data_IF_162672207010
#
_entry.id   IF_162672207010
#
_cell.length_a   1.000
_cell.length_b   1.000
_cell.length_c   1.000
_cell.angle_alpha   90.00
_cell.angle_beta   90.00
_cell.angle_gamma   90.00
#
_symmetry.space_group_name_H-M   'P 1'
#
loop_
_entity.id
_entity.type
_entity.pdbx_description
1 polymer ?
#
# COMPACT_ATOMS: atom_id res chain seq x y z
N UNK A 1 -21.93 2.95 -52.51
CA UNK A 1 -20.51 3.36 -51.90
C UNK A 1 -21.03 3.19 -50.58
N UNK A 2 -20.55 2.25 -49.54
CA UNK A 2 -21.37 2.16 -47.88
C UNK A 2 -20.26 2.60 -47.42
N UNK A 3 -20.51 4.00 -46.32
CA UNK A 3 -19.14 4.43 -45.86
C UNK A 3 -18.87 3.46 -44.36
N UNK A 4 -17.96 3.13 -44.36
CA UNK A 4 -17.76 2.48 -43.05
C UNK A 4 -16.81 4.07 -42.04
N UNK A 5 -17.88 3.81 -40.71
CA UNK A 5 -17.53 4.90 -39.99
C UNK A 5 -16.97 4.34 -38.85
N UNK A 6 -15.89 4.45 -38.35
CA UNK A 6 -14.74 4.08 -37.39
C UNK A 6 -15.02 4.95 -36.02
N UNK A 7 -14.96 4.18 -35.15
CA UNK A 7 -14.84 5.18 -33.92
C UNK A 7 -13.45 4.79 -33.36
N UNK A 8 -12.77 5.26 -33.36
CA UNK A 8 -11.50 5.67 -32.64
C UNK A 8 -11.80 6.42 -31.28
N UNK A 9 -11.80 5.78 -29.92
CA UNK A 9 -11.46 6.49 -28.67
C UNK A 9 -10.29 6.89 -28.94
N UNK A 10 -9.91 7.98 -28.10
CA UNK A 10 -8.87 8.54 -27.81
C UNK A 10 -7.86 7.95 -26.57
N UNK A 11 -6.99 7.60 -26.82
CA UNK A 11 -5.80 7.13 -25.33
C UNK A 11 -5.49 8.38 -24.80
N UNK A 12 -5.72 8.68 -23.93
CA UNK A 12 -4.57 9.84 -22.85
C UNK A 12 -3.34 8.90 -22.81
N UNK A 13 -2.52 9.84 -22.40
CA UNK A 13 -1.58 9.35 -22.10
C UNK A 13 -0.98 8.83 -20.52
N UNK A 14 -2.15 9.54 -19.73
CA UNK A 14 -2.14 9.59 -18.35
C UNK A 14 -3.05 8.97 -17.92
N UNK A 15 -3.96 8.39 -18.03
CA UNK A 15 -5.62 7.97 -18.41
C UNK A 15 -6.02 7.35 -17.05
N UNK A 16 -7.58 7.52 -16.49
CA UNK A 16 -8.01 6.94 -14.90
C UNK A 16 -7.53 5.90 -15.10
N UNK A 17 -7.70 4.88 -16.06
CA UNK A 17 -7.48 3.22 -16.08
C UNK A 17 -5.88 2.66 -15.65
N UNK A 18 -4.50 3.57 -15.74
CA UNK A 18 -3.30 3.10 -15.36
C UNK A 18 -3.76 3.08 -13.73
N UNK A 19 -4.70 3.85 -13.07
CA UNK A 19 -4.41 3.14 -11.48
C UNK A 19 -4.23 1.77 -11.26
N UNK A 20 -5.52 1.02 -12.20
CA UNK A 20 -6.36 -0.07 -12.00
C UNK A 20 -5.46 -1.25 -12.25
N UNK A 21 -5.10 -2.15 -10.61
CA UNK A 21 -4.14 -3.40 -11.05
C UNK A 21 -3.97 -4.57 -11.93
N UNK A 22 -5.32 -4.34 -12.62
CA UNK A 22 -6.29 -5.18 -13.58
C UNK A 22 -5.36 -4.33 -15.23
N UNK A 23 -5.38 -3.50 -14.88
CA UNK A 23 -5.22 -2.67 -16.56
C UNK A 23 -3.85 -2.04 -16.56
N UNK A 24 -3.22 -1.70 -15.35
CA UNK A 24 -1.75 -1.14 -15.43
C UNK A 24 -1.08 -1.87 -13.84
N UNK A 25 -0.83 -2.83 -13.83
CA UNK A 25 -0.12 -3.70 -12.66
C UNK A 25 0.83 -2.64 -12.03
N UNK A 26 1.83 -1.93 -12.95
CA UNK A 26 2.95 -0.77 -12.69
C UNK A 26 2.55 -0.40 -11.81
N UNK A 27 3.35 1.06 -10.98
CA UNK A 27 3.16 2.02 -10.08
C UNK A 27 3.36 3.49 -10.85
N UNK A 28 4.32 2.56 -11.78
CA UNK A 28 4.93 4.05 -12.70
C UNK A 28 4.03 3.99 -13.73
N UNK A 29 3.21 3.66 -14.24
CA UNK A 29 2.31 4.01 -15.06
C UNK A 29 1.25 5.06 -13.88
N UNK A 30 1.15 6.21 -14.52
CA UNK A 30 0.33 6.91 -14.00
C UNK A 30 -0.77 7.93 -14.43
N UNK A 31 -2.19 7.96 -13.57
CA UNK A 31 -2.81 8.95 -13.48
C UNK A 31 -1.88 10.13 -13.52
N UNK A 32 -3.00 11.04 -14.16
CA UNK A 32 -2.57 12.44 -13.89
C UNK A 32 -3.61 13.41 -13.94
N UNK A 33 -3.89 14.22 -12.86
CA UNK A 33 -5.00 15.30 -13.27
C UNK A 33 -4.97 16.38 -14.18
N UNK A 34 -5.50 17.11 -14.76
CA UNK A 34 -5.16 18.42 -15.87
C UNK A 34 -4.91 19.59 -14.66
N UNK A 35 -5.19 19.89 -13.28
CA UNK A 35 -5.14 20.92 -11.92
C UNK A 35 -5.59 20.05 -11.27
N UNK A 36 -4.92 20.86 -9.97
CA UNK A 36 -5.33 20.73 -8.63
C UNK A 36 -6.88 21.38 -8.07
N UNK A 37 -7.74 21.32 -9.02
CA UNK A 37 -9.14 21.61 -8.66
C UNK A 37 -9.35 20.38 -7.70
N UNK A 38 -10.46 20.16 -7.29
CA UNK A 38 -11.34 19.15 -6.54
C UNK A 38 -11.10 17.93 -7.32
N UNK A 39 -11.17 17.19 -7.30
CA UNK A 39 -11.46 15.80 -8.94
C UNK A 39 -12.12 14.09 -8.01
N UNK A 40 -12.72 13.88 -9.16
CA UNK A 40 -13.50 12.72 -7.88
C UNK A 40 -13.79 11.77 -9.04
N UNK A 41 -12.95 10.41 -8.92
CA UNK A 41 -12.77 9.24 -9.44
C UNK A 41 -13.93 7.86 -8.73
N UNK A 42 -14.91 7.81 -9.68
CA UNK A 42 -16.43 7.15 -9.05
C UNK A 42 -15.57 5.70 -10.02
N UNK A 43 -16.30 4.61 -8.87
CA UNK A 43 -16.26 3.43 -9.52
C UNK A 43 -16.97 2.41 -9.13
N UNK A 44 -17.93 1.65 -9.88
CA UNK A 44 -19.36 0.90 -9.25
C UNK A 44 -18.78 -1.10 -9.00
N UNK A 45 -18.81 -1.27 -8.34
CA UNK A 45 -18.38 -2.98 -7.95
C UNK A 45 -19.88 -3.57 -9.78
N UNK A 46 -19.58 -4.66 -10.03
CA UNK A 46 -20.15 -5.14 -11.05
C UNK A 46 -21.59 -5.43 -10.90
N UNK A 47 -22.53 -4.86 -11.84
CA UNK A 47 -23.46 -5.67 -11.42
C UNK A 47 -24.62 -6.16 -10.88
N UNK A 48 -23.60 -7.79 -11.29
CA UNK A 48 -23.87 -9.06 -10.32
C UNK A 48 -23.91 -9.27 -8.72
N UNK A 49 -22.84 -8.56 -8.41
CA UNK A 49 -22.74 -8.22 -6.67
C UNK A 49 -23.36 -7.32 -6.20
N UNK A 50 -24.55 -8.00 -5.64
CA UNK A 50 -25.38 -6.75 -4.90
C UNK A 50 -24.83 -6.15 -3.77
N UNK A 51 -23.63 -6.61 -2.81
CA UNK A 51 -22.95 -6.20 -1.83
C UNK A 51 -21.29 -6.45 -1.31
N UNK A 52 -20.25 -5.95 -1.05
CA UNK A 52 -19.32 -6.51 -0.38
C UNK A 52 -19.21 -7.61 -0.17
N UNK A 53 -18.32 -8.55 0.36
CA UNK A 53 -18.25 -9.87 0.47
C UNK A 53 -17.53 -9.83 1.72
N UNK A 54 -17.14 -8.51 2.10
CA UNK A 54 -16.35 -8.51 3.45
C UNK A 54 -16.66 -6.94 4.43
N UNK A 55 -16.22 -6.75 5.79
CA UNK A 55 -16.82 -5.42 6.27
C UNK A 55 -15.64 -4.93 6.82
N UNK A 56 -14.04 -5.36 6.18
CA UNK A 56 -13.03 -4.80 6.17
C UNK A 56 -12.41 -4.83 4.86
N UNK A 57 -11.75 -3.50 4.49
CA UNK A 57 -11.27 -2.97 3.48
C UNK A 57 -10.15 -2.40 3.59
N UNK A 58 -9.04 -2.29 2.58
CA UNK A 58 -7.81 -1.87 2.75
C UNK A 58 -8.05 -0.62 1.49
N UNK A 59 -7.63 0.52 1.48
CA UNK A 59 -7.35 1.12 0.17
C UNK A 59 -5.46 2.10 0.02
N UNK A 60 -4.54 1.35 -0.54
CA UNK A 60 -3.24 1.34 -0.80
C UNK A 60 -3.69 1.88 -2.05
N UNK A 61 -2.66 3.60 -1.98
CA UNK A 61 -2.28 4.09 -2.67
C UNK A 61 -0.66 4.16 -3.07
N UNK A 62 -0.39 4.22 -4.15
CA UNK A 62 1.35 4.29 -4.64
C UNK A 62 1.82 5.16 -5.58
N UNK A 63 2.78 6.21 -5.45
CA UNK A 63 3.18 7.28 -6.33
C UNK A 63 2.08 8.29 -6.34
N UNK A 64 2.03 8.76 -5.31
CA UNK A 64 1.16 9.61 -4.91
C UNK A 64 1.98 10.55 -4.56
N UNK A 65 1.33 12.23 -5.16
CA UNK A 65 2.03 13.37 -4.62
C UNK A 65 1.07 14.76 -3.98
N UNK A 66 -0.08 14.06 -3.14
CA UNK A 66 -0.95 15.23 -2.81
C UNK A 66 -1.54 14.39 -1.09
N UNK A 67 -1.39 15.08 -0.44
CA UNK A 67 -1.54 14.81 1.24
C UNK A 67 -2.78 13.63 1.49
N UNK A 68 -4.05 14.15 1.31
CA UNK A 68 -5.10 13.40 1.60
C UNK A 68 -6.21 13.23 0.25
N UNK A 69 -7.01 12.55 0.56
CA UNK A 69 -7.97 11.89 -0.43
C UNK A 69 -8.59 11.16 0.34
N UNK A 70 -10.26 11.24 0.17
CA UNK A 70 -11.33 10.63 1.37
C UNK A 70 -12.20 9.35 0.01
N UNK A 71 -12.28 8.09 0.68
CA UNK A 71 -12.84 7.42 0.16
C UNK A 71 -14.53 7.28 0.83
N UNK A 72 -15.22 7.68 -0.40
CA UNK A 72 -16.74 7.65 -0.04
C UNK A 72 -17.41 6.44 -0.51
N UNK A 73 -18.89 6.21 0.17
CA UNK A 73 -19.40 4.94 -0.67
C UNK A 73 -20.56 5.75 -0.75
N UNK A 74 -21.62 5.46 -1.77
CA UNK A 74 -22.92 5.78 -1.83
C UNK A 74 -23.96 4.97 -1.55
N UNK A 75 -24.25 5.48 -0.38
CA UNK A 75 -25.77 4.76 0.57
C UNK A 75 -27.54 4.65 -0.14
N UNK A 76 -26.69 5.11 -1.33
CA UNK A 76 -28.67 5.44 -2.17
C UNK A 76 -29.18 6.73 -1.99
N UNK A 77 -28.89 7.38 -1.79
CA UNK A 77 -29.03 8.91 -1.97
C UNK A 77 -27.78 9.73 -1.72
N UNK A 78 -27.13 9.59 -1.03
CA UNK A 78 -25.57 10.94 -0.69
C UNK A 78 -24.21 9.65 -0.71
N UNK A 79 -23.26 10.45 -0.92
CA UNK A 79 -21.83 10.01 -0.47
C UNK A 79 -21.42 9.94 0.42
N UNK A 80 -21.58 9.27 1.30
CA UNK A 80 -21.04 9.13 3.22
C UNK A 80 -19.38 8.67 2.94
N UNK A 81 -18.69 9.39 3.42
CA UNK A 81 -17.21 9.27 4.02
C UNK A 81 -16.64 7.92 4.69
N UNK A 82 -16.63 6.72 3.94
CA UNK A 82 -15.81 6.09 4.73
C UNK A 82 -14.67 5.84 5.62
N UNK A 83 -13.65 6.32 4.79
CA UNK A 83 -12.42 6.92 5.43
C UNK A 83 -11.83 7.72 4.68
N UNK A 84 -11.28 8.10 5.42
CA UNK A 84 -9.56 9.53 5.10
C UNK A 84 -8.20 8.96 5.08
N UNK A 85 -7.89 8.62 3.86
CA UNK A 85 -6.44 8.68 3.67
C UNK A 85 -5.81 9.69 3.58
N UNK A 86 -4.57 9.59 4.31
CA UNK A 86 -3.78 10.27 4.97
C UNK A 86 -2.07 10.25 4.69
N UNK A 87 -1.16 10.63 3.23
CA UNK A 87 -0.19 10.58 2.86
C UNK A 87 0.90 11.00 3.98
N UNK A 88 0.33 12.22 4.89
CA UNK A 88 1.02 12.78 5.71
C UNK A 88 1.93 12.02 7.14
N UNK A 89 3.08 11.91 7.08
CA UNK A 89 3.84 11.21 7.90
C UNK A 89 4.12 12.11 9.01
N UNK A 90 4.04 13.60 9.22
CA UNK A 90 4.20 14.60 10.01
C UNK A 90 3.69 15.61 9.53
N UNK A 91 2.78 16.53 10.38
CA UNK A 91 3.10 18.35 10.27
C UNK A 91 3.19 18.95 11.61
N UNK A 92 3.42 20.72 10.82
CA UNK A 92 4.40 21.25 12.47
C UNK A 92 5.46 21.17 12.66
N UNK A 93 6.06 20.59 12.11
CA UNK A 93 7.45 20.08 12.22
C UNK A 93 8.26 21.34 12.11
N UNK A 94 8.99 21.81 13.20
CA UNK A 94 9.95 22.77 13.04
C UNK A 94 11.53 22.42 12.31
N UNK A 95 11.80 23.07 11.48
CA UNK A 95 13.32 22.67 10.77
C UNK A 95 13.66 24.47 10.92
N UNK A 96 15.34 23.80 10.31
CA UNK A 96 16.03 24.86 9.67
C UNK A 96 16.75 24.39 8.38
N UNK A 97 16.91 25.35 6.98
CA UNK A 97 17.43 24.93 6.07
C UNK A 97 18.64 25.45 5.78
N UNK A 98 19.43 25.03 5.87
CA UNK A 98 20.81 25.36 5.16
C UNK A 98 20.95 25.35 3.19
N UNK A 99 21.26 26.01 2.54
CA UNK A 99 21.30 25.36 1.05
C UNK A 99 19.74 24.93 0.66
N UNK A 100 20.11 23.54 0.40
CA UNK A 100 18.81 22.65 0.03
C UNK A 100 18.95 21.94 1.00
N UNK A 101 19.72 22.03 2.38
CA UNK A 101 19.30 20.87 3.19
C UNK A 101 18.23 21.07 4.73
N UNK A 102 17.41 20.62 4.43
CA UNK A 102 16.55 20.47 5.66
C UNK A 102 17.05 20.06 6.80
N UNK A 103 17.28 20.41 8.14
CA UNK A 103 17.31 19.38 9.50
C UNK A 103 16.00 20.07 10.75
N UNK A 104 15.99 19.08 11.51
CA UNK A 104 15.43 19.35 12.51
C UNK A 104 15.21 21.00 13.33
N UNK A 105 15.01 21.35 13.88
CA UNK A 105 14.86 22.55 14.94
C UNK A 105 13.87 22.37 16.05
N UNK A 106 14.17 21.00 17.10
CA UNK A 106 13.28 20.79 18.15
C UNK A 106 11.65 20.42 17.76
N UNK A 107 10.66 20.94 18.96
CA UNK A 107 9.49 20.62 18.31
C UNK A 107 8.70 19.42 18.26
N UNK A 108 8.04 19.24 17.30
CA UNK A 108 7.28 18.25 16.73
C UNK A 108 8.22 17.01 16.29
N UNK A 109 7.70 16.25 16.61
CA UNK A 109 8.38 14.78 16.00
C UNK A 109 7.38 14.03 15.70
N UNK A 110 8.81 13.09 14.45
CA UNK A 110 7.75 11.96 13.81
C UNK A 110 7.74 10.54 14.48
N UNK A 111 7.08 9.76 14.54
CA UNK A 111 6.21 9.31 15.36
C UNK A 111 7.22 7.64 15.29
N UNK A 112 7.65 7.31 13.93
CA UNK A 112 8.89 6.39 13.81
C UNK A 112 10.21 6.79 13.13
N UNK A 113 11.17 6.01 13.28
CA UNK A 113 12.13 5.93 12.30
C UNK A 113 12.31 5.67 11.21
N UNK A 114 13.27 7.11 10.19
CA UNK A 114 12.81 6.97 9.08
C UNK A 114 14.09 6.41 7.97
N UNK A 115 14.31 4.73 7.47
CA UNK A 115 14.83 4.57 6.98
C UNK A 115 15.44 5.33 5.72
N UNK A 116 16.88 5.31 5.64
CA UNK A 116 17.74 5.79 4.04
C UNK A 116 16.85 5.36 2.85
N UNK A 117 16.57 6.77 2.74
CA UNK A 117 15.71 7.21 1.09
C UNK A 117 14.74 6.35 1.03
N UNK A 118 13.62 6.05 1.77
CA UNK A 118 12.56 6.05 1.96
C UNK A 118 11.43 6.77 1.42
N UNK A 119 11.78 8.18 1.66
CA UNK A 119 10.78 9.49 1.89
C UNK A 119 11.61 10.31 0.32
N UNK A 120 12.13 9.84 -0.61
CA UNK A 120 12.72 10.31 -2.13
C UNK A 120 11.49 10.35 -3.03
N UNK A 121 11.43 11.40 -3.78
CA UNK A 121 10.12 11.58 -4.27
C UNK A 121 9.09 12.15 -3.50
N UNK A 122 9.33 12.17 -2.11
CA UNK A 122 7.78 12.47 -1.66
C UNK A 122 8.12 13.96 -1.37
N UNK A 123 6.96 14.69 -0.75
CA UNK A 123 6.83 16.30 -0.95
C UNK A 123 6.97 16.68 0.17
N UNK A 124 7.71 17.98 0.60
CA UNK A 124 7.90 18.93 1.57
C UNK A 124 6.67 19.81 1.46
N UNK A 125 5.70 20.07 2.41
CA UNK A 125 5.22 21.27 2.45
C UNK A 125 6.48 22.31 3.40
N UNK A 126 6.60 23.40 3.29
CA UNK A 126 7.65 24.14 3.85
C UNK A 126 6.59 25.50 4.55
N UNK A 127 5.35 25.72 4.40
CA UNK A 127 4.14 26.45 4.47
C UNK A 127 4.39 27.81 3.59
N UNK A 128 3.36 28.67 3.48
CA UNK A 128 3.18 29.87 2.79
C UNK A 128 3.38 29.46 1.44
N UNK A 129 3.02 28.18 0.78
CA UNK A 129 2.85 28.05 -0.41
C UNK A 129 3.99 27.30 -0.72
N UNK A 130 4.93 27.18 -0.54
CA UNK A 130 6.13 26.56 -0.77
C UNK A 130 6.55 25.19 -0.41
N UNK A 131 6.22 24.34 -1.56
CA UNK A 131 6.35 22.94 -2.02
C UNK A 131 7.38 22.10 -2.52
N UNK A 132 8.04 21.22 -1.93
CA UNK A 132 9.53 21.07 -2.51
C UNK A 132 9.40 19.39 -2.61
N UNK A 133 9.95 18.73 -3.66
CA UNK A 133 10.25 17.71 -3.61
C UNK A 133 11.52 17.13 -2.87
N UNK A 134 11.80 15.62 -2.12
CA UNK A 134 12.81 14.88 -1.56
C UNK A 134 13.40 14.13 -2.57
N UNK A 135 14.73 15.13 -3.41
CA UNK A 135 15.99 14.50 -3.99
C UNK A 135 16.39 13.25 -3.22
N UNK A 136 16.71 13.42 -2.17
CA UNK A 136 17.95 12.20 -1.19
C UNK A 136 17.59 12.59 0.09
N UNK A 137 17.38 11.34 1.13
CA UNK A 137 17.95 11.97 2.71
C UNK A 137 18.12 10.94 3.35
N UNK A 138 19.04 11.04 4.35
CA UNK A 138 20.00 9.66 5.09
C UNK A 138 18.30 9.33 6.27
N UNK A 139 18.98 8.56 7.08
CA UNK A 139 18.69 7.58 8.13
C UNK A 139 18.28 8.65 9.53
N UNK A 140 17.20 8.28 10.24
CA UNK A 140 17.16 8.90 11.49
C UNK A 140 15.81 9.03 12.27
N UNK A 141 15.92 9.49 12.79
CA UNK A 141 14.78 10.16 13.71
C UNK A 141 14.26 11.83 13.40
N UNK A 142 13.24 12.27 13.21
CA UNK A 142 12.88 13.36 13.21
C UNK A 142 12.10 13.88 14.67
N UNK A 143 13.17 13.90 15.90
CA UNK A 143 12.63 14.20 17.22
C UNK A 143 14.15 15.48 17.82
N UNK A 144 13.97 15.76 18.79
CA UNK A 144 14.16 16.53 19.51
C UNK A 144 15.59 15.32 20.80
N UNK A 145 15.50 14.25 20.74
CA UNK A 145 15.84 13.21 21.55
C UNK A 145 17.38 13.21 21.05
N UNK A 146 18.27 12.43 21.67
CA UNK A 146 19.97 11.95 21.36
C UNK A 146 19.39 10.92 20.56
N UNK A 147 20.13 11.20 19.22
CA UNK A 147 19.85 9.97 18.41
C UNK A 147 20.59 10.57 16.66
N UNK A 148 20.72 9.58 15.63
CA UNK A 148 20.91 10.32 14.74
C UNK A 148 19.62 10.63 13.80
N UNK A 149 19.84 11.90 13.33
CA UNK A 149 18.66 13.24 12.69
C UNK A 149 18.87 12.87 11.49
N UNK A 150 17.27 12.30 10.28
CA UNK A 150 17.02 12.47 9.18
C UNK A 150 17.73 14.49 8.72
N UNK A 151 18.36 13.83 7.71
CA UNK A 151 18.58 15.13 6.97
C UNK A 151 18.12 15.30 5.53
N UNK A 152 16.99 16.17 5.25
CA UNK A 152 16.07 16.17 3.97
C UNK A 152 16.99 17.53 3.28
N UNK A 153 17.09 16.29 1.57
CA UNK A 153 17.75 17.29 0.37
C UNK A 153 16.87 17.34 -0.25
N UNK A 154 16.27 18.41 -0.74
CA UNK A 154 15.48 19.48 -1.32
C UNK A 154 16.04 19.36 -2.89
N UNK A 155 14.72 19.34 -3.93
CA UNK A 155 15.01 19.43 -5.00
C UNK A 155 14.95 21.01 -5.71
N UNK A 156 15.04 21.69 -6.66
CA UNK A 156 14.43 23.48 -6.96
C UNK A 156 14.31 24.21 -6.29
N UNK A 157 15.42 24.33 -5.02
CA UNK A 157 15.72 25.42 -4.14
C UNK A 157 16.03 26.51 -4.89
N UNK A 158 15.17 27.52 -4.79
CA UNK A 158 15.34 28.80 -5.73
C UNK A 158 16.01 30.18 -4.33
N UNK A 159 16.16 29.78 -3.19
CA UNK A 159 16.63 30.33 -2.16
C UNK A 159 14.88 31.61 -1.61
N UNK A 160 13.68 31.36 -2.43
CA UNK A 160 12.73 32.35 -1.49
C UNK A 160 12.22 31.32 -0.75
N UNK A 161 12.12 30.18 -0.32
CA UNK A 161 12.16 29.26 0.24
C UNK A 161 11.96 30.08 1.94
N UNK A 162 11.37 29.43 3.08
CA UNK A 162 12.03 30.21 4.09
C UNK A 162 13.20 29.12 5.00
N UNK A 163 13.93 30.59 5.31
CA UNK A 163 15.46 29.04 6.42
C UNK A 163 14.84 28.93 7.22
N UNK A 164 13.83 28.84 7.76
CA UNK A 164 13.48 28.18 9.04
C UNK A 164 11.87 28.34 8.99
N UNK A 165 11.32 27.04 10.19
CA UNK A 165 9.61 27.46 10.10
C UNK A 165 9.35 26.14 11.31
N UNK A 166 8.01 26.19 11.76
CA UNK A 166 6.93 25.65 12.17
C UNK A 166 6.28 24.43 11.95
N UNK A 167 6.22 24.81 10.41
CA UNK A 167 4.58 24.13 9.84
C UNK A 167 5.22 23.65 8.77
N UNK A 168 6.64 22.61 8.72
CA UNK A 168 7.06 21.80 8.16
C UNK A 168 5.64 20.50 7.86
N UNK A 169 5.77 20.12 6.97
CA UNK A 169 4.84 18.63 6.48
C UNK A 169 5.50 17.86 5.61
N UNK A 170 5.08 16.74 5.82
CA UNK A 170 5.90 15.78 5.04
C UNK A 170 4.95 14.63 4.51
N UNK A 171 4.79 14.88 3.12
CA UNK A 171 3.67 13.91 2.53
C UNK A 171 4.59 12.54 1.77
N UNK A 172 4.24 11.76 2.11
CA UNK A 172 4.57 10.51 1.57
C UNK A 172 4.27 9.79 0.11
N UNK A 173 4.67 9.26 -0.51
CA UNK A 173 4.29 8.92 -1.77
C UNK A 173 4.16 7.82 -1.72
N UNK A 174 3.10 7.34 -0.52
CA UNK A 174 2.72 5.77 -0.45
C UNK A 174 2.26 5.82 0.67
N UNK A 175 1.00 5.44 0.79
CA UNK A 175 0.08 5.28 1.72
C UNK A 175 -1.02 4.12 1.93
N UNK A 176 -1.32 2.94 2.59
CA UNK A 176 -2.04 2.34 2.86
C UNK A 176 -3.41 2.63 4.25
N UNK A 177 -4.60 2.81 3.56
CA UNK A 177 -5.45 2.81 4.79
C UNK A 177 -6.39 1.50 5.05
N UNK A 178 -6.69 0.96 6.47
CA UNK A 178 -7.15 0.18 6.89
C UNK A 178 -8.09 0.07 7.56
N UNK A 179 -9.82 -0.38 6.97
CA UNK A 179 -11.27 0.42 7.53
C UNK A 179 -12.03 -1.10 7.95
N UNK A 180 -12.40 -1.20 9.21
CA UNK A 180 -12.91 -2.30 10.14
C UNK A 180 -14.74 -1.89 10.23
N UNK A 181 -15.45 -3.04 9.74
CA UNK A 181 -16.56 -2.00 10.85
C UNK A 181 -17.32 -2.06 9.56
N UNK A 182 -17.37 -1.99 8.55
CA UNK A 182 -18.54 -1.34 8.37
C UNK A 182 -19.92 -1.92 8.05
N UNK A 183 -20.96 -0.93 8.17
CA UNK A 183 -21.75 -1.67 8.85
C UNK A 183 -22.70 -1.72 7.45
N UNK A 184 -22.88 -0.73 6.72
CA UNK A 184 -23.53 -1.22 5.39
C UNK A 184 -22.51 -1.58 4.23
N UNK A 185 -22.62 -2.33 2.93
CA UNK A 185 -21.95 -3.05 2.20
C UNK A 185 -22.83 -2.22 1.16
N UNK A 186 -21.66 -1.15 0.61
CA UNK A 186 -21.53 -0.79 -0.39
C UNK A 186 -21.34 -1.17 -2.07
N UNK A 187 -21.96 -0.48 -2.43
CA UNK A 187 -21.67 -1.37 -4.66
C UNK A 187 -21.03 0.45 -5.00
N UNK A 188 -21.11 0.78 -4.72
CA UNK A 188 -20.53 2.16 -5.22
C UNK A 188 -19.76 3.18 -4.85
N UNK A 189 -18.39 3.00 -5.16
CA UNK A 189 -17.38 3.64 -4.33
C UNK A 189 -16.79 4.93 -5.31
N UNK A 190 -15.98 5.94 -4.53
CA UNK A 190 -15.57 7.09 -4.96
C UNK A 190 -14.30 7.41 -4.18
N UNK A 191 -13.49 7.87 -4.89
CA UNK A 191 -12.09 8.73 -4.31
C UNK A 191 -12.21 9.90 -4.78
N UNK A 192 -12.31 10.96 -3.44
CA UNK A 192 -12.38 12.29 -3.68
C UNK A 192 -11.30 13.09 -3.71
N UNK A 193 -10.19 13.54 -4.28
CA UNK A 193 -9.24 14.36 -4.22
C UNK A 193 -9.72 15.83 -3.87
N UNK A 194 -9.51 15.86 -2.27
CA UNK A 194 -9.62 17.82 -2.12
C UNK A 194 -9.12 18.83 -3.43
N UNK A 195 -9.65 20.13 -3.44
CA UNK A 195 -8.53 21.07 -3.66
C UNK A 195 -7.65 21.23 -2.90
N UNK A 196 -6.28 21.53 -3.57
CA UNK A 196 -5.59 21.94 -3.23
C UNK A 196 -4.30 22.48 -4.25
N UNK A 197 -2.51 22.22 -3.50
CA UNK A 197 -1.41 23.00 -3.94
C UNK A 197 -0.28 21.47 -3.94
N UNK A 198 0.16 21.28 -4.91
CA UNK A 198 1.24 20.11 -4.99
C UNK A 198 2.70 20.62 -5.74
N UNK A 199 3.71 19.98 -4.82
CA UNK A 199 4.73 20.33 -5.78
C UNK A 199 4.95 20.35 -7.10
N UNK A 200 3.85 19.66 -8.14
CA UNK A 200 4.15 19.95 -9.38
C UNK A 200 2.89 19.63 -9.81
N UNK A 201 2.02 21.15 -9.54
CA UNK A 201 1.05 21.41 -9.80
C UNK A 201 -0.24 20.67 -10.54
N UNK A 202 -0.22 19.14 -10.07
CA UNK A 202 -1.14 18.48 -10.76
C UNK A 202 -1.58 17.23 -9.56
N UNK A 203 -2.24 16.59 -9.45
CA UNK A 203 -2.51 15.24 -8.81
C UNK A 203 -2.00 13.94 -9.75
N UNK A 204 -1.80 13.46 -9.01
CA UNK A 204 -1.07 12.03 -9.48
C UNK A 204 -1.51 10.93 -8.27
N UNK A 205 -1.30 9.84 -9.37
CA UNK A 205 -1.52 8.69 -8.65
C UNK A 205 -0.89 7.25 -9.44
N UNK A 206 0.13 6.70 -9.06
CA UNK A 206 0.55 5.41 -10.23
C UNK A 206 -0.09 4.31 -9.58
N UNK A 207 -0.62 3.52 -8.68
CA UNK A 207 -1.61 2.57 -8.27
C UNK A 207 -2.65 2.90 -7.12
N UNK A 208 -4.04 2.28 -7.14
CA UNK A 208 -4.69 2.80 -6.50
C UNK A 208 -5.17 0.69 -6.06
N UNK A 209 -4.92 0.30 -5.14
CA UNK A 209 -5.30 -0.83 -4.48
C UNK A 209 -6.23 -1.09 -3.49
N UNK A 210 -7.64 -1.41 -3.91
CA UNK A 210 -8.70 -1.41 -2.95
C UNK A 210 -9.42 -2.92 -3.23
N UNK A 211 -9.61 -3.17 -1.83
CA UNK A 211 -10.17 -4.64 -2.03
C UNK A 211 -10.07 -5.00 -0.50
N UNK A 212 -10.90 -6.16 -0.36
CA UNK A 212 -11.08 -6.89 0.98
C UNK A 212 -10.14 -7.39 1.64
N UNK A 213 -9.77 -7.77 2.49
CA UNK A 213 -8.69 -7.64 3.63
C UNK A 213 -9.30 -9.02 3.72
N UNK A 214 -8.60 -10.17 3.38
CA UNK A 214 -8.42 -11.93 4.20
C UNK A 214 -6.96 -11.35 4.86
N UNK A 215 -7.52 -11.41 5.89
CA UNK A 215 -6.97 -12.13 7.53
C UNK A 215 -6.53 -13.76 7.92
N UNK A 216 -5.03 -13.48 7.73
CA UNK A 216 -5.11 -14.45 8.76
C UNK A 216 -5.16 -15.53 9.95
N UNK A 217 -6.36 -16.89 10.07
CA UNK A 217 -6.46 -16.66 11.53
C UNK A 217 -5.64 -17.13 12.44
N UNK A 218 -4.57 -17.70 11.88
CA UNK A 218 -3.02 -18.32 12.89
C UNK A 218 -1.88 -17.45 12.23
N UNK A 219 -1.32 -16.75 13.15
CA UNK A 219 -0.09 -16.02 12.72
C UNK A 219 1.01 -16.90 12.06
N UNK A 220 1.81 -16.28 10.95
CA UNK A 220 2.92 -16.81 10.21
C UNK A 220 3.79 -17.19 11.19
N UNK A 221 5.06 -17.80 10.97
CA UNK A 221 6.31 -17.99 11.95
C UNK A 221 6.94 -16.91 12.52
N UNK A 222 7.72 -16.35 13.62
CA UNK A 222 8.63 -15.86 13.97
C UNK A 222 9.62 -15.27 12.88
N UNK A 223 9.90 -16.50 11.89
CA UNK A 223 11.02 -16.62 10.85
C UNK A 223 10.34 -16.22 9.67
N UNK A 224 10.71 -15.11 8.92
CA UNK A 224 10.68 -14.16 8.01
C UNK A 224 11.68 -13.67 6.92
N UNK A 225 11.31 -13.56 5.65
CA UNK A 225 12.72 -13.09 5.16
C UNK A 225 12.40 -11.98 4.25
N UNK A 226 12.91 -11.25 4.39
CA UNK A 226 12.75 -9.95 2.89
C UNK A 226 13.86 -9.28 2.71
N UNK A 227 13.93 -9.86 1.03
CA UNK A 227 15.24 -9.55 0.35
C UNK A 227 14.95 -8.41 -0.88
N UNK A 228 15.84 -7.75 -0.54
CA UNK A 228 16.40 -6.65 -1.41
C UNK A 228 17.38 -6.84 -2.64
N UNK A 229 16.62 -7.52 -3.60
CA UNK A 229 17.34 -7.39 -5.07
C UNK A 229 17.22 -5.96 -6.06
N UNK A 230 18.82 -6.04 -6.43
CA UNK A 230 18.75 -4.73 -7.53
C UNK A 230 18.72 -5.21 -8.93
N UNK A 231 18.57 -4.68 -9.40
CA UNK A 231 17.61 -4.38 -10.81
C UNK A 231 18.95 -3.74 -11.69
N UNK A 232 19.95 -4.45 -11.93
CA UNK A 232 21.24 -3.87 -12.27
C UNK A 232 21.83 -5.04 -13.50
N UNK A 233 22.23 -4.50 -14.55
CA UNK A 233 23.26 -5.91 -15.25
C UNK A 233 24.91 -5.48 -15.51
N UNK A 234 25.52 -6.28 -14.82
CA UNK A 234 26.91 -6.13 -14.89
C UNK A 234 27.46 -7.10 -16.04
N UNK A 235 28.20 -6.91 -16.36
CA UNK A 235 29.18 -7.12 -17.75
C UNK A 235 31.03 -6.93 -17.42
N UNK A 236 31.20 -7.57 -17.63
CA UNK A 236 32.73 -7.62 -17.28
C UNK A 236 33.71 -8.51 -18.95
N UNK A 237 34.56 -7.47 -18.72
CA UNK A 237 35.58 -7.98 -19.88
C UNK A 237 36.41 -8.92 -19.56
N UNK A 238 37.40 -9.76 -20.73
CA UNK A 238 38.08 -10.19 -20.27
C UNK A 238 39.25 -9.58 -19.77
N UNK A 239 39.53 -8.32 -19.39
CA UNK A 239 40.47 -7.61 -18.45
C UNK A 239 40.08 -7.39 -17.69
N UNK A 240 38.99 -8.46 -16.87
CA UNK A 240 38.47 -8.05 -16.12
C UNK A 240 37.89 -6.59 -15.46
N UNK A 241 37.45 -5.59 -16.49
CA UNK A 241 36.96 -4.20 -16.23
C UNK A 241 35.48 -4.55 -16.61
N UNK A 242 34.72 -4.30 -15.18
CA UNK A 242 33.36 -4.46 -14.96
C UNK A 242 32.63 -3.16 -14.86
N UNK A 243 31.69 -3.14 -15.77
CA UNK A 243 31.08 -2.36 -15.84
C UNK A 243 29.32 -2.58 -14.97
N UNK A 244 28.37 -1.36 -14.60
CA UNK A 244 27.58 -1.59 -14.02
C UNK A 244 26.42 -0.93 -14.65
N UNK A 245 25.27 -1.59 -15.05
CA UNK A 245 24.44 -0.65 -15.57
C UNK A 245 22.97 -0.61 -14.95
N UNK A 246 22.54 0.20 -14.10
CA UNK A 246 20.74 0.21 -13.70
C UNK A 246 19.91 0.42 -14.87
N UNK A 247 18.71 -1.11 -14.55
CA UNK A 247 17.91 -0.95 -15.53
C UNK A 247 16.15 -0.75 -14.84
N UNK A 248 16.41 -0.75 -13.33
CA UNK A 248 15.17 -0.27 -13.22
C UNK A 248 15.37 0.14 -11.51
N UNK A 249 14.22 0.34 -10.38
CA UNK A 249 14.34 0.06 -9.29
C UNK A 249 14.66 -0.62 -8.64
N UNK A 250 15.36 -1.33 -7.78
CA UNK A 250 15.30 -2.55 -6.73
C UNK A 250 13.61 -3.28 -6.23
N UNK A 251 13.92 -4.22 -5.99
CA UNK A 251 12.89 -5.03 -5.68
C UNK A 251 12.84 -6.06 -4.79
N UNK A 252 11.70 -5.94 -4.00
CA UNK A 252 11.49 -6.90 -2.71
C UNK A 252 10.89 -8.52 -2.99
N UNK A 253 11.51 -9.18 -2.00
CA UNK A 253 10.65 -10.20 -2.02
C UNK A 253 10.04 -10.67 -0.63
N UNK A 254 9.09 -11.00 -0.20
CA UNK A 254 8.79 -10.91 1.23
C UNK A 254 8.78 -12.15 1.47
N UNK A 255 9.04 -13.58 1.79
CA UNK A 255 8.69 -15.00 2.02
C UNK A 255 8.51 -15.02 3.80
N UNK A 256 7.26 -15.98 4.32
CA UNK A 256 6.85 -16.56 5.27
C UNK A 256 5.99 -17.51 5.55
N UNK A 257 6.18 -18.77 6.69
CA UNK A 257 5.48 -19.67 6.42
C UNK A 257 5.05 -19.99 8.15
N UNK A 258 3.89 -21.07 7.66
CA UNK A 258 3.77 -21.72 8.93
C UNK A 258 4.26 -22.71 9.81
N UNK A 259 5.27 -22.88 10.49
CA UNK A 259 6.14 -24.26 11.00
C UNK A 259 5.14 -24.56 11.90
N UNK A 260 4.29 -23.83 12.63
CA UNK A 260 3.27 -24.61 13.36
C UNK A 260 2.07 -25.26 12.79
N UNK A 261 1.76 -26.81 13.34
CA UNK A 261 0.86 -27.55 13.13
C UNK A 261 -1.11 -26.18 13.27
N UNK A 262 -1.13 -26.56 11.81
CA UNK A 262 -2.80 -26.19 11.53
C UNK A 262 -3.64 -27.16 11.56
N UNK A 263 -4.76 -27.42 12.87
CA UNK A 263 -5.42 -28.76 13.18
C UNK A 263 -6.48 -28.27 12.35
N UNK A 264 -6.97 -29.03 11.46
CA UNK A 264 -8.67 -28.86 10.93
C UNK A 264 -9.88 -29.73 11.19
N UNK A 265 -9.58 -29.69 12.43
CA UNK A 265 -10.61 -31.14 13.11
C UNK A 265 -11.96 -30.10 13.90
N UNK A 266 -11.84 -28.98 13.91
CA UNK A 266 -13.14 -27.78 14.87
C UNK A 266 -14.20 -27.68 13.42
N UNK A 267 -12.83 -27.16 12.33
CA UNK A 267 -13.43 -27.49 10.78
C UNK A 267 -14.49 -28.29 9.99
N UNK A 268 -13.58 -28.85 10.26
CA UNK A 268 -14.11 -30.50 9.62
C UNK A 268 -15.31 -31.66 10.42
N UNK A 269 -15.69 -30.62 11.61
CA UNK A 269 -16.62 -31.53 12.47
C UNK A 269 -17.93 -31.59 11.97
N UNK A 270 -18.91 -32.55 12.37
CA UNK A 270 -20.02 -32.45 11.89
C UNK A 270 -20.95 -31.11 12.16
N UNK A 271 -20.48 -31.15 13.10
CA UNK A 271 -20.85 -29.07 13.55
C UNK A 271 -19.92 -28.44 13.79
N UNK A 272 -19.17 -27.68 12.64
CA UNK A 272 -18.36 -26.95 12.79
C UNK A 272 -18.66 -26.02 13.66
N UNK A 273 -17.12 -25.62 14.80
CA UNK A 273 -17.10 -24.38 15.66
C UNK A 273 -15.93 -24.57 15.75
N UNK A 274 -15.23 -23.32 14.79
CA UNK A 274 -14.26 -23.34 14.71
C UNK A 274 -13.48 -21.84 15.82
N UNK A 275 -12.79 -22.34 16.14
CA UNK A 275 -12.00 -20.60 17.04
C UNK A 275 -11.92 -19.54 15.96
N UNK A 276 -12.17 -18.27 16.38
CA UNK A 276 -12.20 -17.11 15.21
C UNK A 276 -11.33 -15.62 15.58
N UNK A 277 -11.00 -14.88 14.70
CA UNK A 277 -9.82 -14.13 15.20
C UNK A 277 -11.33 -12.77 14.75
N UNK A 278 -11.34 -11.90 15.69
CA UNK A 278 -12.30 -10.71 15.18
C UNK A 278 -11.63 -9.09 15.54
N UNK A 279 -11.64 -8.28 14.78
CA UNK A 279 -11.65 -6.78 14.99
C UNK A 279 -11.22 -6.28 16.44
N UNK A 280 -12.26 -6.77 17.34
CA UNK A 280 -12.33 -6.23 18.75
C UNK A 280 -13.45 -7.20 19.63
N UNK A 281 -13.44 -7.40 20.67
CA UNK A 281 -14.06 -8.42 21.63
C UNK A 281 -15.71 -8.05 21.14
N UNK A 282 -16.26 -9.18 20.64
CA UNK A 282 -17.51 -9.16 20.40
C UNK A 282 -18.25 -8.78 19.07
N UNK A 283 -16.94 -8.72 18.61
CA UNK A 283 -17.17 -8.52 16.62
C UNK A 283 -17.29 -9.81 15.80
N UNK A 284 -18.13 -9.74 15.08
CA UNK A 284 -17.93 -10.88 14.00
C UNK A 284 -16.97 -11.26 14.07
N UNK A 285 -15.98 -12.48 13.47
CA UNK A 285 -14.88 -13.02 13.37
C UNK A 285 -14.34 -12.77 11.68
N UNK A 286 -13.55 -11.99 11.78
CA UNK A 286 -12.66 -11.80 10.20
C UNK A 286 -12.15 -12.91 9.98
N UNK A 287 -11.80 -13.84 10.39
CA UNK A 287 -10.62 -15.05 10.34
C UNK A 287 -10.98 -16.33 11.06
N UNK A 288 -11.36 -17.51 10.54
CA UNK A 288 -10.94 -18.80 11.21
C UNK A 288 -9.99 -19.00 11.53
N UNK A 289 -9.32 -19.43 12.75
CA UNK A 289 -8.29 -20.00 12.96
C UNK A 289 -7.13 -20.69 12.76
N UNK A 290 -7.82 -21.99 11.92
CA UNK A 290 -7.63 -22.99 11.08
C UNK A 290 -7.59 -23.11 9.83
N UNK A 291 -8.00 -22.20 9.22
CA UNK A 291 -8.87 -21.87 8.14
C UNK A 291 -7.81 -21.39 6.91
N UNK A 292 -6.38 -21.05 6.98
CA UNK A 292 -5.25 -20.55 7.00
C UNK A 292 -4.96 -20.90 4.86
N UNK A 293 -5.26 -22.70 5.59
CA UNK A 293 -4.62 -23.29 4.03
C UNK A 293 -5.81 -23.04 2.48
N UNK A 294 -6.87 -23.38 3.18
CA UNK A 294 -8.20 -23.18 2.15
C UNK A 294 -8.05 -21.58 1.76
N UNK A 295 -7.93 -20.28 2.67
CA UNK A 295 -8.34 -19.21 2.67
C UNK A 295 -7.19 -18.49 1.57
N UNK A 296 -5.77 -19.27 1.74
CA UNK A 296 -4.59 -19.02 0.85
C UNK A 296 -5.31 -19.91 -0.77
N UNK A 297 -5.56 -21.12 -0.83
CA UNK A 297 -5.58 -21.66 -1.98
C UNK A 297 -6.97 -20.82 -2.50
N UNK A 298 -7.95 -20.20 -1.58
CA UNK A 298 -9.34 -19.25 -2.33
C UNK A 298 -8.68 -18.02 -2.93
N UNK A 299 -7.79 -17.62 -2.34
CA UNK A 299 -7.04 -16.18 -2.45
C UNK A 299 -6.08 -16.88 -4.13
N UNK A 300 -5.76 -17.22 -4.06
CA UNK A 300 -4.91 -17.64 -5.47
C UNK A 300 -5.29 -17.91 -6.76
N UNK A 301 -6.74 -18.22 -6.28
CA UNK A 301 -7.97 -18.55 -7.60
C UNK A 301 -8.04 -17.20 -7.34
N UNK A 302 -8.91 -16.56 -6.77
CA UNK A 302 -9.16 -14.90 -6.89
C UNK A 302 -8.02 -14.18 -7.65
N UNK A 303 -6.91 -14.35 -7.31
CA UNK A 303 -5.46 -13.54 -7.84
C UNK A 303 -5.66 -14.24 -9.10
N UNK A 304 -5.96 -15.23 -10.20
CA UNK A 304 -5.85 -15.92 -11.17
C UNK A 304 -4.35 -15.98 -10.92
N UNK A 305 -3.80 -16.64 -10.17
CA UNK A 305 -2.88 -17.23 -10.24
C UNK A 305 -1.77 -16.41 -9.81
N UNK A 306 -1.95 -15.35 -9.39
CA UNK A 306 -1.03 -14.08 -9.26
C UNK A 306 -1.07 -13.51 -10.94
N UNK A 307 -2.08 -13.05 -11.31
CA UNK A 307 -2.29 -12.33 -12.44
C UNK A 307 -2.50 -10.90 -11.76
N UNK A 308 -3.73 -11.08 -10.71
CA UNK A 308 -3.61 -9.58 -10.37
C UNK A 308 -2.69 -9.42 -9.16
N UNK A 309 -2.21 -8.70 -8.81
CA UNK A 309 -1.33 -7.68 -7.49
C UNK A 309 -2.24 -7.76 -6.65
N UNK A 310 -1.34 -8.35 -5.65
CA UNK A 310 -2.25 -8.28 -3.81
C UNK A 310 -1.05 -7.24 -3.06
N UNK A 311 -1.68 -6.47 -2.08
CA UNK A 311 -1.49 -5.46 -1.10
C UNK A 311 -1.48 -6.75 -0.25
N UNK A 312 0.58 -7.27 0.41
CA UNK A 312 0.51 -7.71 2.06
C UNK A 312 0.56 -6.86 3.05
N UNK A 313 0.66 -7.40 4.65
CA UNK A 313 0.34 -6.42 5.27
C UNK A 313 1.17 -7.35 6.10
N UNK A 314 2.10 -6.47 6.99
CA UNK A 314 2.94 -7.46 7.86
C UNK A 314 2.11 -7.06 9.49
N UNK A 315 1.47 -6.52 9.64
CA UNK A 315 0.42 -6.05 10.25
C UNK A 315 -0.74 -5.64 10.18
N UNK A 316 -1.64 -5.68 10.63
CA UNK A 316 -3.24 -5.02 10.42
C UNK A 316 -3.32 -4.85 11.57
N UNK A 317 -3.65 -3.17 11.75
CA UNK A 317 -4.18 -2.66 12.84
C UNK A 317 -5.59 -2.77 13.03
N UNK A 318 -6.01 -3.21 14.26
CA UNK A 318 -7.27 -3.39 15.31
C UNK A 318 -8.48 -2.44 14.97
N UNK A 319 -7.75 -1.17 15.15
CA UNK A 319 -8.71 0.43 14.79
C UNK A 319 -8.42 0.43 13.38
N UNK A 320 -10.32 0.56 13.04
CA UNK A 320 -10.46 1.17 11.88
C UNK A 320 -9.95 2.88 11.68
N UNK A 321 -9.27 3.08 10.46
CA UNK A 321 -9.57 4.13 9.99
C UNK A 321 -7.67 4.38 10.14
N UNK A 322 -7.10 3.24 10.41
CA UNK A 322 -5.35 3.35 10.78
C UNK A 322 -4.54 3.57 9.12
N UNK A 323 -3.95 4.60 9.55
CA UNK A 323 -3.00 5.01 8.48
C UNK A 323 -1.90 4.11 8.23
N UNK A 324 -0.79 3.31 7.40
CA UNK A 324 0.67 3.40 7.62
C UNK A 324 1.25 3.97 5.86
N UNK A 325 2.01 4.73 6.19
CA UNK A 325 2.97 5.45 5.62
C UNK A 325 4.44 4.08 5.36
N UNK A 326 4.61 3.79 6.03
CA UNK A 326 5.87 2.91 6.40
C UNK A 326 5.70 1.78 5.76
N UNK A 327 7.15 1.63 4.11
CA UNK A 327 7.31 1.21 3.07
C UNK A 327 7.01 -0.36 3.55
N UNK A 328 8.04 -0.73 4.72
CA UNK A 328 8.32 -1.90 5.39
C UNK A 328 7.01 -2.64 5.92
N UNK A 329 5.92 -1.88 6.37
CA UNK A 329 4.76 -2.39 6.84
C UNK A 329 3.99 -3.29 5.47
N UNK A 330 4.17 -2.46 4.41
CA UNK A 330 3.41 -3.44 3.45
C UNK A 330 4.00 -3.69 2.07
N UNK A 331 3.72 -4.94 1.34
CA UNK A 331 4.00 -5.06 0.10
C UNK A 331 2.74 -5.15 -1.03
N UNK A 332 2.95 -3.95 -2.25
CA UNK A 332 2.22 -4.67 -2.99
C UNK A 332 3.30 -5.91 -4.16
N UNK A 333 2.50 -6.80 -4.45
CA UNK A 333 3.02 -7.65 -5.49
C UNK A 333 2.22 -8.26 -5.93
N UNK A 334 2.80 -9.61 -6.83
CA UNK A 334 2.31 -10.66 -7.08
C UNK A 334 2.66 -11.77 -6.18
N UNK A 335 1.64 -12.89 -5.99
CA UNK A 335 2.32 -14.56 -4.84
C UNK A 335 2.56 -15.52 -6.34
N UNK A 336 3.63 -15.88 -6.03
CA UNK A 336 4.32 -16.74 -6.72
C UNK A 336 4.47 -18.02 -6.00
N UNK A 337 4.08 -18.21 -5.54
CA UNK A 337 4.36 -19.39 -4.53
C UNK A 337 3.04 -20.27 -4.60
N UNK A 338 3.34 -21.47 -4.71
CA UNK A 338 2.40 -22.53 -4.63
C UNK A 338 1.59 -22.95 -3.35
N UNK A 339 0.47 -22.69 -2.74
CA UNK A 339 0.23 -23.24 -1.98
C UNK A 339 -0.35 -24.80 -1.38
N UNK A 340 0.70 -25.24 -0.86
CA UNK A 340 0.63 -26.97 -0.43
C UNK A 340 0.19 -27.15 0.66
N UNK A 341 -1.02 -27.84 1.68
CA UNK A 341 -0.89 -28.64 2.85
C UNK A 341 -0.68 -29.62 3.17
N UNK A 342 0.28 -30.25 4.08
CA UNK A 342 0.73 -31.25 4.08
C UNK A 342 0.02 -32.04 5.38
N UNK A 343 -0.54 -32.92 5.39
CA UNK A 343 -0.77 -33.71 6.34
C UNK A 343 0.15 -34.52 6.97
N UNK A 344 0.72 -33.98 8.66
CA UNK A 344 1.86 -34.92 8.95
C UNK A 344 0.81 -35.88 9.65
N UNK A 345 -0.58 -35.65 10.53
CA UNK A 345 -0.93 -36.38 11.95
C UNK A 345 -2.70 -36.45 11.59
N UNK A 346 -3.37 -37.30 11.93
CA UNK A 346 -4.85 -37.40 11.83
C UNK A 346 -5.44 -37.96 10.47
N UNK A 347 -6.73 -38.25 10.90
CA UNK A 347 -7.41 -38.90 9.86
C UNK A 347 -8.09 -38.13 8.15
N UNK A 348 -7.80 -38.36 7.20
CA UNK A 348 -8.34 -37.67 5.96
C UNK A 348 -10.06 -37.41 6.36
N UNK A 349 -10.26 -36.58 5.80
CA UNK A 349 -11.65 -35.46 6.31
C UNK A 349 -12.49 -35.50 7.49
N UNK A 350 -11.71 -35.87 8.58
CA UNK A 350 -12.01 -35.90 10.15
C UNK A 350 -11.36 -34.84 10.92
N UNK A 351 -9.94 -34.91 10.71
CA UNK A 351 -9.21 -33.88 11.91
C UNK A 351 -7.39 -33.92 11.66
N UNK A 352 -7.01 -33.53 10.05
CA UNK A 352 -5.53 -33.55 9.40
C UNK A 352 -5.38 -32.04 10.59
N UNK A 353 -4.08 -32.88 10.41
CA UNK A 353 -2.97 -31.80 11.46
C UNK A 353 -2.01 -31.35 10.57
N UNK A 354 -1.70 -30.22 9.79
CA UNK A 354 -0.75 -30.22 8.66
C UNK A 354 -0.28 -29.02 8.68
N UNK A 355 1.01 -28.78 7.71
CA UNK A 355 1.56 -27.70 7.62
C UNK A 355 1.50 -26.79 6.50
N UNK A 356 1.89 -25.79 5.98
CA UNK A 356 1.28 -25.12 4.86
C UNK A 356 2.86 -24.39 4.53
N UNK A 357 2.64 -24.62 3.15
CA UNK A 357 3.88 -24.36 2.44
C UNK A 357 4.37 -22.86 2.53
N UNK A 358 5.95 -22.77 2.07
CA UNK A 358 6.10 -21.47 2.73
C UNK A 358 5.49 -20.84 1.23
N UNK A 359 5.17 -19.40 1.60
CA UNK A 359 4.04 -18.11 0.74
C UNK A 359 5.58 -17.21 0.42
N UNK A 360 5.53 -16.79 -0.71
CA UNK A 360 6.19 -15.35 -1.37
C UNK A 360 5.79 -14.55 -2.38
N UNK A 361 5.46 -13.45 -2.10
CA UNK A 361 4.92 -12.14 -2.51
C UNK A 361 6.38 -11.23 -3.10
N UNK A 362 6.52 -11.13 -4.47
CA UNK A 362 7.18 -10.81 -5.24
C UNK A 362 7.07 -8.85 -5.48
N UNK A 363 7.18 -8.26 -5.37
CA UNK A 363 7.13 -6.53 -5.15
C UNK A 363 6.99 -6.41 -6.43
N UNK A 364 6.21 -5.74 -6.86
CA UNK A 364 5.73 -5.17 -8.70
C UNK A 364 6.45 -3.57 -8.32
N UNK A 365 7.30 -3.08 -8.86
CA UNK A 365 8.64 -1.30 -8.74
C UNK A 365 8.12 -0.44 -9.49
#
# INVERSE_FOLDING_TARGET
MLGETWTITPRYGFPVSSIFPTESPSPRAVWRSTSTAENSIAFELDPTYTTSLTRSIHLTMLNVNFPTAYIEAHNGATWDTVGTWSGIIGSGLTYTRSGNVIRINGGASLARYIWRGELVGATVDLGGGFYRKIARHTEGIWSSASGKHVELVLEDVTGAEPASGAALAIWSTRGSLVIHGLSTLYRRWRLRIPSGTTATGYYQIGMFACGPIAAFGQQYAWGWTDVTEPNASRTESADKVSRMRRRGPTRRTWTWAWTQLISQRRLRASTPTPDYLGVAASSEGMANQQDVPWLLAGLLEECRSGETPIVAFKAISSTSGTMTTDPTMFLYGRLESSIGFENEFGDESAGEVGRVSPIALVEIP
#
